data_IF_092371066596
#
_entry.id   IF_092371066596
#
_cell.length_a   1.000
_cell.length_b   1.000
_cell.length_c   1.000
_cell.angle_alpha   90.00
_cell.angle_beta   90.00
_cell.angle_gamma   90.00
#
_symmetry.space_group_name_H-M   'P 1'
#
loop_
_entity.id
_entity.type
_entity.pdbx_description
1 polymer ?
#
# COMPACT_ATOMS: atom_id res chain seq x y z
N UNK A 1 -2.35 2.65 -36.55
CA UNK A 1 -2.84 1.77 -35.38
C UNK A 1 -1.74 1.38 -35.10
N UNK A 2 -0.75 1.78 -33.46
CA UNK A 2 -0.41 1.18 -32.82
C UNK A 2 -0.26 0.36 -32.21
N UNK A 3 -0.47 -1.03 -32.20
CA UNK A 3 -0.77 -2.39 -31.88
C UNK A 3 0.63 -2.15 -30.81
N UNK A 4 1.17 -1.51 -29.79
CA UNK A 4 1.67 -1.35 -28.85
C UNK A 4 1.27 -1.79 -27.44
N UNK A 5 1.89 -3.05 -26.67
CA UNK A 5 0.90 -3.08 -25.70
C UNK A 5 1.39 -2.13 -24.28
N UNK A 6 1.53 -1.43 -24.55
CA UNK A 6 1.86 0.27 -23.84
C UNK A 6 3.32 -0.23 -23.11
N UNK A 7 3.70 1.37 -21.75
CA UNK A 7 4.68 0.66 -21.15
C UNK A 7 4.91 -0.23 -20.37
N UNK A 8 6.40 -0.64 -20.62
CA UNK A 8 6.70 -1.82 -20.24
C UNK A 8 6.96 -1.75 -18.38
N UNK A 9 7.74 -0.41 -17.98
CA UNK A 9 8.09 0.02 -16.54
C UNK A 9 6.64 -0.36 -15.77
N UNK A 10 5.36 0.26 -16.66
CA UNK A 10 3.80 -0.05 -15.90
C UNK A 10 3.60 -1.33 -15.92
N UNK A 11 3.69 -2.12 -17.11
CA UNK A 11 3.28 -3.87 -17.03
C UNK A 11 4.20 -4.37 -16.13
N UNK A 12 4.92 -4.39 -15.94
CA UNK A 12 6.50 -5.00 -15.01
C UNK A 12 5.90 -4.56 -13.57
N UNK A 13 5.10 -3.34 -13.11
CA UNK A 13 4.39 -2.88 -11.89
C UNK A 13 3.10 -3.37 -11.70
N UNK A 14 2.80 -3.80 -12.58
CA UNK A 14 1.11 -4.13 -12.56
C UNK A 14 0.49 -5.28 -12.00
N UNK A 15 1.25 -6.10 -11.21
CA UNK A 15 1.30 -6.79 -10.27
C UNK A 15 0.89 -8.37 -11.32
N UNK A 16 1.54 -8.84 -12.51
CA UNK A 16 1.48 -9.49 -13.12
C UNK A 16 2.12 -10.54 -12.64
N UNK A 17 1.69 -12.33 -12.46
CA UNK A 17 2.19 -13.34 -12.25
C UNK A 17 3.28 -13.64 -13.17
N UNK A 18 4.43 -13.37 -12.11
CA UNK A 18 6.36 -13.67 -13.03
C UNK A 18 6.57 -15.25 -12.13
N UNK A 19 7.03 -15.66 -13.20
CA UNK A 19 7.81 -17.33 -12.35
C UNK A 19 8.96 -16.87 -11.80
N UNK A 20 9.50 -17.28 -11.16
CA UNK A 20 10.93 -16.45 -10.16
C UNK A 20 12.20 -16.58 -10.94
N UNK A 21 12.15 -17.11 -12.48
CA UNK A 21 12.98 -16.29 -13.60
C UNK A 21 12.84 -14.95 -14.08
N UNK A 22 11.74 -14.77 -14.65
CA UNK A 22 11.04 -14.06 -15.03
C UNK A 22 11.05 -12.90 -14.53
N UNK A 23 10.54 -12.91 -13.04
CA UNK A 23 10.82 -11.90 -11.82
C UNK A 23 12.25 -11.51 -11.75
N UNK A 24 13.29 -12.03 -11.82
CA UNK A 24 14.89 -11.67 -11.62
C UNK A 24 14.96 -10.85 -12.92
N UNK A 25 14.84 -11.42 -14.12
CA UNK A 25 14.78 -10.12 -15.04
C UNK A 25 14.12 -8.97 -14.71
N UNK A 26 12.23 -9.38 -14.53
CA UNK A 26 12.04 -7.74 -14.17
C UNK A 26 12.58 -6.42 -12.94
N UNK A 27 13.21 -7.50 -11.84
CA UNK A 27 13.85 -6.92 -10.82
C UNK A 27 15.36 -6.33 -11.27
N UNK A 28 15.45 -6.81 -12.44
CA UNK A 28 17.15 -6.34 -12.98
C UNK A 28 16.71 -5.30 -13.88
N UNK A 29 15.50 -5.48 -14.68
CA UNK A 29 14.99 -3.95 -15.59
C UNK A 29 14.63 -2.73 -14.52
N UNK A 30 13.76 -3.01 -13.91
CA UNK A 30 13.33 -2.11 -12.89
C UNK A 30 14.87 -1.66 -11.80
N UNK A 31 15.68 -2.32 -11.60
CA UNK A 31 16.81 -1.33 -11.08
C UNK A 31 17.30 -0.53 -11.65
N UNK A 32 17.50 -0.71 -12.92
CA UNK A 32 18.39 0.24 -13.82
C UNK A 32 17.67 0.08 -15.09
N UNK A 33 16.07 0.76 -15.69
CA UNK A 33 15.53 0.71 -16.62
C UNK A 33 16.18 1.58 -17.53
N UNK A 34 17.83 2.78 -17.48
CA UNK A 34 17.95 3.19 -18.48
C UNK A 34 18.85 2.10 -19.07
N UNK A 35 19.99 1.23 -18.42
CA UNK A 35 20.88 0.44 -18.90
C UNK A 35 20.40 -0.99 -19.48
N UNK A 36 18.99 -1.02 -19.02
CA UNK A 36 17.98 -2.34 -19.57
C UNK A 36 17.65 -2.16 -20.98
N UNK A 37 17.57 -0.39 -21.37
CA UNK A 37 16.89 -0.26 -22.52
C UNK A 37 18.00 -0.15 -23.64
N UNK A 38 19.24 -0.13 -23.26
CA UNK A 38 20.51 -0.19 -23.98
C UNK A 38 21.00 -1.59 -24.47
N UNK A 39 21.02 -2.63 -23.25
CA UNK A 39 21.62 -3.80 -23.11
C UNK A 39 20.83 -5.06 -24.08
N UNK A 40 21.64 -5.66 -24.76
CA UNK A 40 21.17 -7.09 -25.31
C UNK A 40 20.68 -7.77 -24.74
N UNK A 41 19.73 -8.86 -25.36
CA UNK A 41 18.86 -9.78 -24.58
C UNK A 41 20.14 -10.67 -23.84
N UNK A 42 21.31 -10.77 -24.24
CA UNK A 42 22.54 -12.03 -23.49
C UNK A 42 22.61 -10.92 -22.36
N UNK A 43 23.29 -9.52 -22.57
CA UNK A 43 23.62 -9.42 -20.89
C UNK A 43 22.79 -8.95 -20.36
N UNK A 44 20.86 -9.15 -20.54
CA UNK A 44 20.03 -8.71 -19.34
C UNK A 44 19.98 -10.22 -19.39
N UNK A 45 20.16 -11.36 -19.62
CA UNK A 45 20.04 -12.36 -19.32
C UNK A 45 20.91 -12.65 -18.18
N UNK A 46 22.22 -12.24 -18.59
CA UNK A 46 23.65 -12.86 -17.90
C UNK A 46 23.20 -11.54 -16.03
N UNK A 47 22.87 -10.54 -16.51
CA UNK A 47 22.74 -9.81 -15.33
C UNK A 47 21.68 -10.09 -14.57
N UNK A 48 20.83 -10.92 -15.00
CA UNK A 48 19.39 -11.47 -13.96
C UNK A 48 19.42 -13.22 -13.98
N UNK A 49 20.99 -13.85 -14.06
CA UNK A 49 20.67 -14.97 -13.75
C UNK A 49 19.72 -15.73 -14.10
N UNK A 50 19.68 -15.13 -15.87
CA UNK A 50 18.50 -16.20 -16.43
C UNK A 50 19.23 -16.57 -18.09
N UNK A 51 18.62 -16.98 -19.05
CA UNK A 51 18.63 -17.71 -20.11
C UNK A 51 17.91 -16.63 -20.48
N UNK A 52 18.37 -16.56 -22.02
CA UNK A 52 18.13 -15.36 -22.74
C UNK A 52 16.48 -16.07 -23.45
N UNK A 53 16.56 -17.40 -23.84
CA UNK A 53 14.95 -18.01 -23.84
C UNK A 53 13.85 -17.23 -22.74
N UNK A 54 14.37 -16.89 -21.95
CA UNK A 54 13.43 -16.73 -20.48
C UNK A 54 13.35 -15.24 -20.79
N UNK A 55 14.02 -14.72 -21.43
CA UNK A 55 14.24 -13.18 -21.88
C UNK A 55 12.81 -12.94 -22.94
N UNK A 56 13.28 -13.77 -24.17
CA UNK A 56 12.52 -13.85 -24.45
C UNK A 56 11.15 -14.24 -24.53
N UNK A 57 11.09 -15.47 -23.65
CA UNK A 57 9.25 -15.98 -22.94
C UNK A 57 8.27 -14.64 -22.44
N UNK A 58 9.44 -13.80 -21.32
CA UNK A 58 9.31 -12.28 -20.91
C UNK A 58 8.78 -11.29 -21.67
N UNK A 59 9.30 -10.82 -23.12
CA UNK A 59 8.84 -10.09 -24.07
C UNK A 59 7.47 -10.48 -24.43
N UNK A 60 7.56 -11.82 -24.96
CA UNK A 60 5.68 -12.69 -25.49
C UNK A 60 4.97 -12.20 -24.23
N UNK A 61 4.83 -13.42 -23.33
CA UNK A 61 4.31 -12.58 -21.65
C UNK A 61 3.84 -10.90 -22.06
N UNK A 62 4.65 -10.25 -21.98
CA UNK A 62 4.28 -8.85 -21.75
C UNK A 62 3.42 -8.19 -23.40
N UNK A 63 3.49 -9.29 -24.28
CA UNK A 63 2.28 -8.61 -25.38
C UNK A 63 3.60 -8.52 -26.49
N UNK A 64 5.02 -8.12 -26.49
CA UNK A 64 5.77 -7.77 -27.32
C UNK A 64 6.41 -8.83 -28.52
N UNK A 65 6.51 -9.06 -29.66
CA UNK A 65 6.66 -9.56 -30.78
C UNK A 65 7.98 -10.35 -30.37
N UNK A 66 8.94 -9.59 -29.94
CA UNK A 66 10.55 -9.96 -29.87
C UNK A 66 11.09 -9.19 -29.06
N UNK A 67 12.78 -9.29 -28.82
CA UNK A 67 13.43 -8.64 -27.99
C UNK A 67 13.11 -7.07 -28.31
N UNK A 68 13.66 -6.71 -29.02
CA UNK A 68 13.97 -5.68 -29.90
C UNK A 68 12.72 -4.95 -30.25
N UNK A 69 11.53 -5.27 -29.98
CA UNK A 69 10.20 -4.48 -29.99
C UNK A 69 10.36 -4.20 -28.29
N UNK A 70 10.52 -5.27 -27.60
CA UNK A 70 10.27 -4.68 -26.02
C UNK A 70 11.62 -3.70 -25.89
N UNK A 71 12.46 -3.80 -26.09
CA UNK A 71 13.94 -3.03 -26.14
C UNK A 71 13.13 -1.57 -26.53
N UNK A 72 12.67 -1.08 -27.64
CA UNK A 72 12.32 0.09 -28.26
C UNK A 72 11.18 0.71 -27.50
N UNK A 73 10.31 -0.16 -26.58
CA UNK A 73 9.58 0.65 -25.74
C UNK A 73 9.71 0.72 -24.26
N UNK A 74 10.78 0.22 -23.95
CA UNK A 74 11.28 0.16 -22.56
C UNK A 74 12.33 1.49 -23.12
N UNK A 75 13.19 1.59 -23.75
CA UNK A 75 13.91 2.96 -24.61
C UNK A 75 12.77 4.46 -24.39
N UNK A 76 11.32 4.35 -25.00
CA UNK A 76 10.41 5.06 -25.31
C UNK A 76 10.15 5.55 -23.75
N UNK A 77 10.31 4.40 -22.87
CA UNK A 77 9.86 4.77 -21.51
C UNK A 77 10.54 5.30 -21.04
N UNK A 78 12.01 5.00 -20.85
CA UNK A 78 13.20 6.20 -20.47
C UNK A 78 13.34 7.88 -21.37
N UNK A 79 12.82 8.00 -22.58
CA UNK A 79 12.94 9.31 -22.66
C UNK A 79 11.83 9.75 -22.37
N UNK A 80 10.51 9.35 -22.02
CA UNK A 80 9.08 9.86 -21.68
C UNK A 80 9.53 10.45 -20.08
N UNK A 81 9.99 9.55 -19.37
CA UNK A 81 10.71 10.06 -18.04
C UNK A 81 11.86 11.42 -17.84
N UNK A 82 12.39 10.99 -19.03
CA UNK A 82 13.68 12.10 -19.17
C UNK A 82 12.95 13.60 -19.84
N UNK A 83 11.81 13.09 -20.56
CA UNK A 83 10.61 14.34 -21.27
C UNK A 83 10.19 15.20 -19.99
N UNK A 84 9.53 14.08 -19.68
CA UNK A 84 8.94 14.98 -17.85
C UNK A 84 9.68 15.41 -17.27
N UNK A 85 11.31 14.94 -16.84
CA UNK A 85 12.01 15.68 -16.21
C UNK A 85 12.74 16.73 -16.79
N UNK A 86 12.66 16.94 -17.66
CA UNK A 86 12.92 18.20 -18.27
C UNK A 86 12.45 19.80 -18.89
N UNK A 87 11.09 19.21 -18.74
CA UNK A 87 9.86 19.67 -18.48
C UNK A 87 10.30 20.96 -17.39
N UNK A 88 11.15 21.80 -17.56
CA UNK A 88 11.68 22.83 -16.87
C UNK A 88 10.31 24.03 -16.26
N UNK A 89 9.27 23.18 -15.49
CA UNK A 89 8.31 24.10 -15.49
C UNK A 89 8.76 25.65 -14.50
N UNK A 90 8.30 26.43 -15.08
CA UNK A 90 8.48 28.35 -14.83
C UNK A 90 8.94 27.95 -13.09
N UNK A 91 10.24 29.16 -13.01
CA UNK A 91 10.17 29.20 -11.29
C UNK A 91 9.32 29.53 -10.29
N UNK A 92 8.56 30.32 -11.94
CA UNK A 92 7.68 31.31 -10.72
C UNK A 92 5.54 30.74 -11.28
N UNK A 93 5.88 29.44 -11.28
CA UNK A 93 3.82 29.33 -11.61
C UNK A 93 3.49 28.94 -10.24
N UNK A 94 2.49 29.66 -9.93
CA UNK A 94 1.45 29.03 -8.52
C UNK A 94 1.57 27.98 -8.78
N UNK A 95 0.83 27.77 -9.96
CA UNK A 95 0.62 26.20 -9.34
C UNK A 95 1.96 24.82 -9.54
N UNK A 96 3.16 24.87 -9.81
CA UNK A 96 3.98 24.40 -9.51
C UNK A 96 4.55 24.01 -8.33
N UNK A 97 4.59 25.75 -7.82
CA UNK A 97 4.74 25.88 -6.25
C UNK A 97 3.88 25.38 -4.98
N UNK A 98 2.60 25.04 -5.55
CA UNK A 98 1.55 24.35 -5.07
C UNK A 98 1.80 23.26 -4.90
N UNK A 99 2.66 22.07 -6.28
CA UNK A 99 3.08 21.07 -6.01
C UNK A 99 3.64 20.71 -5.57
N UNK A 100 4.73 21.71 -5.37
CA UNK A 100 6.13 21.13 -4.19
C UNK A 100 5.74 21.40 -3.37
N UNK A 101 4.98 22.36 -2.41
CA UNK A 101 4.53 22.25 -1.16
C UNK A 101 3.53 21.03 -0.96
N UNK A 102 2.93 20.61 -1.68
CA UNK A 102 2.05 19.65 -1.71
C UNK A 102 3.34 17.98 -1.38
N UNK A 103 4.05 18.03 -2.46
CA UNK A 103 4.77 17.15 -2.33
C UNK A 103 5.80 17.18 -1.23
N UNK A 104 6.45 18.41 -0.56
CA UNK A 104 6.83 17.97 0.93
C UNK A 104 6.38 18.15 1.64
N UNK A 105 5.09 18.31 1.89
CA UNK A 105 3.71 18.14 2.82
C UNK A 105 4.08 16.89 2.91
N UNK A 106 3.71 15.51 1.83
CA UNK A 106 3.23 14.11 1.39
C UNK A 106 4.55 13.66 2.40
N UNK A 107 6.15 14.34 1.76
CA UNK A 107 7.34 13.71 2.71
C UNK A 107 7.66 13.71 3.80
N UNK A 108 6.95 14.82 4.61
CA UNK A 108 7.06 15.06 6.05
C UNK A 108 6.17 13.80 6.50
N UNK A 109 5.11 14.06 5.99
CA UNK A 109 3.74 12.61 6.50
C UNK A 109 4.06 11.25 6.57
N UNK A 110 4.80 11.11 5.33
CA UNK A 110 5.18 9.44 5.35
C UNK A 110 6.31 9.36 6.32
N UNK A 111 7.83 10.35 6.40
CA UNK A 111 8.54 10.20 7.68
C UNK A 111 7.89 10.40 9.06
N UNK A 112 7.25 11.13 9.35
CA UNK A 112 6.55 11.47 10.60
C UNK A 112 5.71 9.75 10.95
N UNK A 113 5.42 9.29 10.27
CA UNK A 113 4.05 8.25 10.22
C UNK A 113 4.79 7.44 10.64
N UNK A 114 5.69 6.93 9.60
CA UNK A 114 6.97 5.58 9.82
C UNK A 114 7.50 5.79 11.24
N UNK A 115 8.11 7.23 11.87
CA UNK A 115 9.01 7.07 12.94
C UNK A 115 7.62 7.08 14.64
N UNK A 116 6.48 7.27 13.83
CA UNK A 116 5.55 7.19 14.75
C UNK A 116 5.50 5.81 15.33
N UNK A 117 5.70 4.73 14.45
CA UNK A 117 5.07 3.38 14.54
C UNK A 117 5.53 2.80 15.99
N UNK A 118 5.13 2.73 16.51
CA UNK A 118 5.60 1.40 17.50
C UNK A 118 6.40 0.13 17.43
N UNK A 119 7.03 -0.37 17.57
CA UNK A 119 7.49 -1.45 17.09
C UNK A 119 6.43 -2.23 17.55
N UNK A 120 6.93 -2.47 18.75
CA UNK A 120 5.91 -3.60 19.90
C UNK A 120 4.43 -3.41 19.53
N UNK A 121 4.28 -2.87 19.59
CA UNK A 121 2.95 -2.75 18.78
C UNK A 121 2.19 -3.40 17.52
N UNK A 122 3.42 -2.70 16.31
CA UNK A 122 3.31 -2.92 15.85
C UNK A 122 3.29 -4.93 15.17
N UNK A 123 4.25 -5.37 16.06
CA UNK A 123 4.58 -6.46 16.27
C UNK A 123 3.26 -7.54 16.93
N UNK A 124 2.95 -7.23 17.66
CA UNK A 124 1.21 -7.69 18.41
C UNK A 124 0.11 -7.86 16.94
N UNK A 125 -0.05 -6.66 16.93
CA UNK A 125 -0.95 -5.94 15.36
C UNK A 125 -0.70 -7.10 14.39
N UNK A 126 0.46 -7.22 13.91
CA UNK A 126 0.80 -8.56 12.74
C UNK A 126 0.66 -10.25 13.38
N UNK A 127 1.10 -10.12 14.64
CA UNK A 127 0.49 -11.64 15.39
C UNK A 127 -0.92 -11.64 15.23
N UNK A 128 -1.37 -11.04 16.05
CA UNK A 128 -3.57 -11.42 15.67
C UNK A 128 -3.42 -11.56 14.09
N UNK A 129 -2.98 -10.44 13.28
CA UNK A 129 -3.68 -10.48 11.87
C UNK A 129 -3.18 -12.07 11.33
N UNK A 130 -1.87 -12.03 11.20
CA UNK A 130 -1.74 -13.32 11.07
C UNK A 130 -1.77 -14.45 11.89
N UNK A 131 -2.55 -14.81 12.82
CA UNK A 131 -3.39 -15.56 13.58
C UNK A 131 -4.50 -15.77 13.47
N UNK A 132 -5.51 -14.27 13.02
CA UNK A 132 -6.92 -14.45 13.13
C UNK A 132 -7.68 -15.45 11.80
N UNK A 133 -8.61 -15.85 12.21
CA UNK A 133 -9.21 -16.94 11.50
C UNK A 133 -10.30 -15.89 10.39
N UNK A 134 -10.67 -14.64 11.11
CA UNK A 134 -12.17 -13.78 10.59
C UNK A 134 -11.41 -12.43 10.89
N UNK A 135 -10.96 -11.67 9.93
CA UNK A 135 -10.66 -10.49 10.42
C UNK A 135 -11.95 -9.20 10.21
N UNK A 136 -12.20 -8.61 10.71
CA UNK A 136 -13.27 -7.71 10.69
C UNK A 136 -12.82 -6.09 10.33
N UNK A 137 -12.89 -5.70 9.69
CA UNK A 137 -12.35 -4.16 9.30
C UNK A 137 -12.88 -2.82 9.48
N UNK A 138 -13.10 -2.10 10.03
CA UNK A 138 -14.09 -1.02 10.45
C UNK A 138 -13.63 0.31 10.45
N UNK A 139 -14.32 0.59 9.28
CA UNK A 139 -14.07 2.47 9.43
C UNK A 139 -15.62 3.26 8.82
N UNK A 140 -14.91 4.85 9.44
CA UNK A 140 -16.23 5.22 9.23
C UNK A 140 -15.96 6.73 8.24
N UNK A 141 -16.52 7.27 7.34
CA UNK A 141 -16.48 8.29 6.73
C UNK A 141 -15.14 7.96 5.66
N UNK A 142 -14.21 9.20 5.72
CA UNK A 142 -13.17 9.56 4.53
C UNK A 142 -12.50 8.30 5.13
N UNK A 143 -12.46 7.45 5.89
CA UNK A 143 -11.43 6.24 6.52
C UNK A 143 -12.14 5.23 5.28
N UNK A 144 -12.93 5.15 5.12
CA UNK A 144 -13.42 3.34 4.18
C UNK A 144 -12.88 3.23 3.49
N UNK A 145 -12.21 4.02 2.68
CA UNK A 145 -11.46 3.43 1.19
C UNK A 145 -9.97 2.74 1.90
N UNK A 146 -9.50 3.45 2.72
CA UNK A 146 -8.45 2.98 3.55
C UNK A 146 -8.42 1.44 4.54
N UNK A 147 -10.12 1.46 4.93
CA UNK A 147 -10.58 -0.16 5.03
C UNK A 147 -11.05 -1.12 4.00
N UNK A 148 -11.06 -0.38 3.17
CA UNK A 148 -11.47 -1.31 2.04
C UNK A 148 -10.15 -1.47 1.03
N UNK A 149 -9.25 -1.29 0.91
CA UNK A 149 -7.84 -1.30 0.52
C UNK A 149 -7.29 -2.22 1.39
N UNK A 150 -7.09 -2.61 3.16
CA UNK A 150 -6.87 -3.48 3.81
C UNK A 150 -7.51 -4.48 4.04
N UNK A 151 -8.62 -4.59 3.27
CA UNK A 151 -9.75 -5.74 3.18
C UNK A 151 -8.99 -6.72 1.52
N UNK A 152 -8.51 -5.89 0.55
CA UNK A 152 -8.67 -6.12 -0.47
C UNK A 152 -6.94 -7.07 -0.33
N UNK A 153 -5.77 -6.52 0.36
CA UNK A 153 -4.41 -6.28 1.21
C UNK A 153 -4.39 -7.89 1.59
N UNK A 154 -5.19 -7.74 2.92
CA UNK A 154 -5.14 -9.02 3.84
C UNK A 154 -5.89 -10.20 3.01
N UNK A 155 -6.57 -9.73 1.94
CA UNK A 155 -7.44 -10.96 1.41
C UNK A 155 -6.80 -11.63 0.13
N UNK A 156 -5.62 -10.78 -0.37
CA UNK A 156 -4.53 -11.54 -1.21
C UNK A 156 -3.41 -12.21 -0.33
N UNK A 157 -3.19 -12.37 0.80
CA UNK A 157 -2.69 -13.18 1.52
C UNK A 157 -3.60 -14.31 2.17
N UNK A 158 -4.91 -14.66 1.76
CA UNK A 158 -5.87 -15.65 2.04
C UNK A 158 -6.50 -15.61 3.48
N UNK A 159 -6.50 -14.32 3.83
CA UNK A 159 -7.65 -14.05 5.05
C UNK A 159 -8.71 -14.18 4.64
N UNK A 160 -10.03 -13.97 5.35
CA UNK A 160 -10.87 -14.06 5.37
C UNK A 160 -11.36 -12.59 5.97
N UNK A 161 -11.81 -11.51 5.22
CA UNK A 161 -11.59 -10.29 5.66
C UNK A 161 -13.81 -10.02 5.44
N UNK A 162 -13.99 -9.35 6.36
CA UNK A 162 -14.89 -8.68 6.40
C UNK A 162 -15.08 -7.38 6.33
N UNK A 163 -15.64 -6.91 5.86
CA UNK A 163 -15.90 -5.02 6.00
C UNK A 163 -17.78 -4.67 5.81
N UNK A 164 -18.08 -3.97 6.49
CA UNK A 164 -19.08 -2.75 6.15
C UNK A 164 -19.25 -1.49 5.93
N UNK A 165 -19.47 -1.13 4.78
CA UNK A 165 -19.57 0.11 4.83
C UNK A 165 -21.19 1.10 5.00
N UNK A 166 -21.63 0.22 6.09
CA UNK A 166 -22.75 0.57 7.32
C UNK A 166 -22.35 0.42 8.73
N UNK A 167 -22.31 1.74 9.12
CA UNK A 167 -21.77 2.14 10.54
C UNK A 167 -22.48 1.01 11.74
N UNK A 168 -24.00 0.73 11.26
CA UNK A 168 -24.99 0.14 12.41
C UNK A 168 -24.56 -1.16 12.03
N UNK A 169 -23.85 -1.80 11.47
CA UNK A 169 -23.80 -3.51 11.53
C UNK A 169 -22.17 -3.56 12.10
N UNK A 170 -21.65 -2.74 11.99
CA UNK A 170 -20.37 -2.91 12.60
C UNK A 170 -20.60 -3.48 13.84
N UNK A 171 -21.45 -3.32 14.79
CA UNK A 171 -21.48 -3.57 16.32
C UNK A 171 -21.97 -5.15 15.80
N UNK A 172 -23.17 -5.30 15.26
CA UNK A 172 -23.20 -6.53 15.11
C UNK A 172 -22.79 -7.38 14.92
N UNK A 173 -21.33 -7.02 13.52
CA UNK A 173 -20.80 -7.96 13.30
C UNK A 173 -19.26 -8.19 14.55
N UNK A 174 -19.04 -7.26 15.33
CA UNK A 174 -18.24 -7.02 16.34
C UNK A 174 -18.92 -8.20 17.13
N UNK A 175 -20.19 -8.41 17.31
CA UNK A 175 -20.63 -8.97 18.25
C UNK A 175 -20.71 -10.51 18.11
N UNK A 176 -20.32 -10.84 17.10
CA UNK A 176 -20.16 -12.31 16.32
C UNK A 176 -18.82 -12.94 16.27
N UNK A 177 -17.48 -11.61 16.13
CA UNK A 177 -16.52 -12.41 16.65
C UNK A 177 -16.33 -13.01 17.88
N UNK A 178 -14.88 -14.16 18.20
CA UNK A 178 -14.39 -15.00 18.83
C UNK A 178 -12.98 -14.26 19.51
N UNK A 179 -12.66 -14.74 20.07
CA UNK A 179 -11.04 -15.08 20.90
C UNK A 179 -9.96 -15.05 19.09
N UNK A 180 -10.76 -16.09 18.38
CA UNK A 180 -9.81 -16.42 17.04
C UNK A 180 -9.90 -15.53 16.46
N UNK A 181 -10.70 -14.87 16.35
CA UNK A 181 -10.87 -13.46 15.00
C UNK A 181 -10.39 -12.06 15.69
N UNK A 182 -9.97 -11.10 14.68
CA UNK A 182 -9.56 -9.87 15.16
C UNK A 182 -10.24 -8.54 14.58
N UNK A 183 -10.31 -7.72 15.66
CA UNK A 183 -10.99 -6.08 15.14
C UNK A 183 -10.30 -5.40 14.47
N UNK A 184 -10.01 -4.63 13.01
CA UNK A 184 -9.33 -3.79 12.71
C UNK A 184 -10.29 -2.51 12.64
N UNK A 185 -9.48 -1.41 13.17
CA UNK A 185 -10.20 -0.33 13.24
C UNK A 185 -9.16 0.67 12.72
N UNK A 186 -10.12 1.60 11.74
CA UNK A 186 -9.53 2.51 10.83
C UNK A 186 -10.19 4.21 11.33
N UNK A 187 -9.80 4.88 12.03
CA UNK A 187 -10.40 6.15 12.47
C UNK A 187 -9.11 7.38 12.36
N UNK A 188 -8.97 8.15 11.48
CA UNK A 188 -7.57 9.43 11.96
C UNK A 188 -8.18 10.47 13.54
N UNK A 189 -9.49 10.86 13.34
CA UNK A 189 -9.75 11.36 14.52
C UNK A 189 -10.35 10.59 15.48
N UNK A 190 -10.36 9.30 15.70
CA UNK A 190 -10.65 8.15 16.96
C UNK A 190 -11.62 8.45 17.62
N UNK A 191 -12.43 9.47 16.79
CA UNK A 191 -14.08 9.64 17.22
C UNK A 191 -15.09 9.23 16.75
N UNK A 192 -15.90 8.32 16.87
CA UNK A 192 -16.83 7.24 15.93
C UNK A 192 -17.70 6.39 17.08
N UNK A 193 -19.03 6.95 17.29
CA UNK A 193 -19.50 6.62 18.72
C UNK A 193 -19.70 4.52 18.05
N UNK A 194 -20.44 4.29 16.50
CA UNK A 194 -20.67 2.97 16.15
C UNK A 194 -19.47 2.40 16.26
N UNK A 195 -18.03 2.94 16.14
CA UNK A 195 -16.59 2.15 16.10
C UNK A 195 -16.51 1.72 17.76
N UNK A 196 -17.18 2.42 18.80
CA UNK A 196 -16.45 2.65 19.84
C UNK A 196 -17.58 1.39 19.88
N UNK A 197 -18.46 1.15 19.71
CA UNK A 197 -19.89 0.21 20.28
C UNK A 197 -19.60 -1.15 19.85
N UNK A 198 -18.52 -1.26 18.65
CA UNK A 198 -18.02 -2.09 17.90
C UNK A 198 -16.51 -2.65 18.94
N UNK A 199 -15.70 -2.09 19.31
CA UNK A 199 -14.76 -1.94 19.77
C UNK A 199 -15.34 -2.81 21.01
N UNK A 200 -16.40 -1.86 21.91
CA UNK A 200 -16.86 -2.74 23.19
C UNK A 200 -17.44 -4.14 22.69
N UNK A 201 -18.02 -4.30 22.07
CA UNK A 201 -18.51 -5.57 21.81
C UNK A 201 -17.52 -6.67 21.46
N UNK A 202 -16.64 -6.16 20.54
CA UNK A 202 -15.89 -7.49 20.33
C UNK A 202 -14.38 -7.41 21.97
N UNK A 203 -14.42 -6.80 22.22
CA UNK A 203 -13.54 -6.75 23.77
C UNK A 203 -14.03 -7.53 24.68
N UNK A 204 -16.12 -7.63 24.59
CA UNK A 204 -16.30 -8.34 25.71
C UNK A 204 -16.44 -9.80 25.54
N UNK A 205 -16.37 -9.64 23.79
CA UNK A 205 -16.23 -11.44 23.55
C UNK A 205 -14.63 -12.13 23.59
N UNK A 206 -13.70 -11.15 24.13
CA UNK A 206 -12.18 -11.50 24.47
C UNK A 206 -11.70 -11.28 22.86
N UNK A 207 -12.29 -10.71 21.76
CA UNK A 207 -11.96 -10.61 20.55
C UNK A 207 -10.66 -9.42 20.71
N UNK A 208 -9.44 -9.68 19.93
CA UNK A 208 -7.92 -8.57 19.98
C UNK A 208 -8.68 -7.50 19.42
N UNK A 209 -8.77 -6.11 19.66
CA UNK A 209 -9.20 -5.01 18.95
C UNK A 209 -7.76 -3.85 18.40
N UNK A 210 -7.51 -4.01 17.20
CA UNK A 210 -6.23 -3.20 16.47
C UNK A 210 -6.73 -2.13 15.86
N UNK A 211 -5.92 -0.62 16.29
CA UNK A 211 -6.49 0.64 16.31
C UNK A 211 -5.68 0.99 15.40
N UNK A 212 -5.91 1.68 14.43
CA UNK A 212 -5.06 2.97 13.01
C UNK A 212 -6.03 4.00 13.27
N UNK A 213 -4.90 4.93 14.22
CA UNK A 213 -5.18 6.44 14.11
C UNK A 213 -4.61 7.19 14.57
N UNK A 214 -4.95 8.82 13.99
CA UNK A 214 -3.83 9.70 14.50
C UNK A 214 -3.67 10.54 16.09
N UNK A 215 -4.87 9.96 16.65
CA UNK A 215 -4.82 10.78 18.20
C UNK A 215 -4.85 9.53 19.18
N UNK A 216 -3.83 9.18 19.88
CA UNK A 216 -3.41 8.10 20.58
C UNK A 216 -4.09 8.42 22.03
N UNK A 217 -4.98 9.29 21.96
CA UNK A 217 -5.55 10.26 23.47
C UNK A 217 -7.33 10.16 23.05
N UNK A 218 -7.62 9.75 21.75
CA UNK A 218 -9.07 9.61 21.50
C UNK A 218 -9.90 8.35 22.56
N UNK A 219 -10.84 8.64 22.35
CA UNK A 219 -12.07 7.45 22.87
C UNK A 219 -11.85 5.93 22.13
N UNK A 220 -11.69 6.04 21.09
CA UNK A 220 -11.41 4.42 20.36
C UNK A 220 -9.87 3.64 20.97
N UNK A 221 -9.02 5.04 21.01
CA UNK A 221 -8.03 4.45 21.37
C UNK A 221 -7.72 3.74 23.07
N UNK A 222 -8.78 4.10 23.84
CA UNK A 222 -9.27 3.32 25.30
C UNK A 222 -9.71 1.84 24.91
N UNK A 223 -10.38 1.94 24.01
CA UNK A 223 -11.23 0.71 23.81
C UNK A 223 -10.48 -0.66 22.90
N UNK A 224 -9.50 0.47 22.18
CA UNK A 224 -8.49 -0.47 21.71
C UNK A 224 -7.39 -1.76 22.28
N UNK A 225 -7.39 -2.78 21.86
CA UNK A 225 -5.92 -3.58 22.80
C UNK A 225 -4.55 -2.96 22.34
N UNK A 226 -4.59 -2.67 20.79
CA UNK A 226 -3.01 -2.08 20.46
C UNK A 226 -3.46 -1.15 19.36
N UNK A 227 -2.53 -0.03 19.63
CA UNK A 227 -2.76 1.57 18.51
C UNK A 227 -1.69 1.70 17.71
N UNK A 228 -1.81 1.98 16.79
CA UNK A 228 -0.70 2.14 15.71
C UNK A 228 -1.28 3.26 14.98
N UNK A 229 -0.02 4.54 15.50
CA UNK A 229 -0.21 5.95 15.47
C UNK A 229 0.25 6.10 13.77
N UNK A 230 -0.77 6.99 12.89
CA UNK A 230 -0.52 7.48 11.95
C UNK A 230 0.14 8.98 12.28
N UNK A 231 0.70 9.70 11.18
CA UNK A 231 1.25 10.77 11.63
C UNK A 231 0.10 11.68 11.76
N UNK A 232 0.05 12.71 12.70
CA UNK A 232 -1.17 14.00 13.04
C UNK A 232 -0.75 15.20 12.45
N UNK A 233 -0.26 15.48 11.34
CA UNK A 233 0.54 16.46 10.69
C UNK A 233 -0.39 16.83 9.73
N UNK A 234 -1.63 17.25 9.96
CA UNK A 234 -2.48 17.96 9.09
C UNK A 234 -1.80 19.22 9.00
N UNK A 235 -1.26 19.42 7.81
CA UNK A 235 -1.47 21.02 7.28
C UNK A 235 -2.37 21.19 6.69
N UNK A 236 -3.32 22.07 6.90
CA UNK A 236 -4.54 22.48 6.69
C UNK A 236 -4.54 23.43 5.31
N UNK A 237 -4.60 22.94 4.69
CA UNK A 237 -4.01 23.49 3.24
C UNK A 237 -5.26 24.86 3.03
N UNK A 238 -7.00 23.99 3.19
CA UNK A 238 -7.89 24.66 3.63
C UNK A 238 -8.81 24.32 4.38
N UNK A 239 -9.69 25.35 5.21
CA UNK A 239 -10.48 24.89 6.21
C UNK A 239 -12.11 23.62 6.08
N UNK A 240 -11.78 23.44 4.92
CA UNK A 240 -13.10 22.82 4.36
C UNK A 240 -12.22 21.30 3.37
N UNK A 241 -10.94 21.26 3.07
CA UNK A 241 -10.51 20.00 2.83
C UNK A 241 -10.84 18.87 3.67
N UNK A 242 -11.13 17.40 2.96
CA UNK A 242 -11.22 16.45 3.40
C UNK A 242 -9.73 16.36 4.15
N UNK A 243 -9.57 15.45 4.88
CA UNK A 243 -8.22 15.25 5.85
C UNK A 243 -7.47 14.05 5.12
N UNK A 244 -6.36 13.99 4.77
CA UNK A 244 -5.67 12.95 3.83
C UNK A 244 -6.03 11.78 4.35
N UNK A 245 -5.99 10.96 3.89
CA UNK A 245 -5.81 9.45 4.63
C UNK A 245 -4.47 8.74 4.18
N UNK A 246 -3.55 9.50 3.69
CA UNK A 246 -2.27 9.03 3.37
C UNK A 246 -1.10 8.46 4.32
N UNK A 247 -1.45 8.59 5.78
CA UNK A 247 -1.02 8.36 6.91
C UNK A 247 -1.56 6.84 7.38
N UNK A 248 -2.75 6.64 7.29
CA UNK A 248 -3.51 5.40 7.61
C UNK A 248 -3.11 4.65 6.52
N UNK A 249 -3.07 5.10 5.30
CA UNK A 249 -3.18 4.43 4.09
C UNK A 249 -1.60 3.43 4.18
N UNK A 250 -0.59 4.27 4.80
CA UNK A 250 0.70 3.79 4.77
C UNK A 250 1.06 3.03 6.05
N UNK A 251 0.22 2.55 6.92
CA UNK A 251 0.47 1.77 8.29
C UNK A 251 -0.08 0.75 7.62
N UNK A 252 -1.42 0.49 7.11
CA UNK A 252 -1.62 -0.39 6.13
C UNK A 252 -1.07 -1.14 4.78
N UNK A 253 0.12 0.07 4.31
CA UNK A 253 1.11 -0.53 3.36
C UNK A 253 2.13 -1.39 4.06
N UNK A 254 2.37 -0.76 5.36
CA UNK A 254 3.53 -1.77 5.98
C UNK A 254 3.04 -2.83 6.44
N UNK A 255 1.69 -2.30 7.40
CA UNK A 255 1.10 -4.02 7.87
C UNK A 255 1.58 -5.08 6.89
N UNK A 256 1.08 -4.92 5.43
CA UNK A 256 0.94 -5.56 4.31
C UNK A 256 2.61 -5.72 4.14
N UNK A 257 3.01 -5.57 3.67
CA UNK A 257 4.65 -5.17 3.07
C UNK A 257 5.48 -6.23 4.23
N UNK A 258 5.05 -6.50 6.04
CA UNK A 258 5.29 -7.22 7.21
C UNK A 258 4.96 -8.56 7.01
N UNK A 259 4.16 -8.38 6.64
CA UNK A 259 3.37 -10.05 6.33
C UNK A 259 3.35 -10.78 5.20
N UNK A 260 3.94 -10.06 4.07
CA UNK A 260 4.44 -10.86 2.94
C UNK A 260 5.53 -11.17 3.33
N UNK A 261 6.46 -10.15 3.45
CA UNK A 261 8.46 -10.32 4.17
C UNK A 261 8.34 -11.03 4.97
N UNK A 262 7.50 -12.26 5.39
CA UNK A 262 7.74 -13.39 6.53
C UNK A 262 8.56 -12.53 7.72
N UNK A 263 8.75 -11.44 8.29
CA UNK A 263 9.27 -11.03 8.96
C UNK A 263 9.02 -12.13 10.56
N UNK A 264 10.34 -12.34 11.11
CA UNK A 264 10.36 -12.85 12.30
C UNK A 264 9.49 -11.43 13.19
N UNK A 265 8.37 -11.86 13.88
CA UNK A 265 7.63 -11.26 15.02
C UNK A 265 8.12 -11.40 16.29
N UNK A 266 9.65 -12.00 16.61
CA UNK A 266 9.60 -12.64 18.56
C UNK A 266 10.66 -11.39 19.10
#
# INVERSE_FOLDING_TARGET
MHDSPGSVVTQLCSGLQLYSAERRIADCILADVKWASVATSAELAKASHSSEATVTRLCHKLGYANYRKFQLELARDVLEQQETEARKRPPNDPLHQALLDLQNNRQEEVQATIQALNLVQLRKVLSILRAAEIIEIEANGSSLPVAMDASLKLGSLGKRCMISPVPEKARSFASALTPKDALLLISSAGRCEALETAARAAKKNGTPVSLITCDKRSALAGHASYTLLASNRIQRIASDMMPSQLSAALVVEAIYYLLVGNFDLN
#
